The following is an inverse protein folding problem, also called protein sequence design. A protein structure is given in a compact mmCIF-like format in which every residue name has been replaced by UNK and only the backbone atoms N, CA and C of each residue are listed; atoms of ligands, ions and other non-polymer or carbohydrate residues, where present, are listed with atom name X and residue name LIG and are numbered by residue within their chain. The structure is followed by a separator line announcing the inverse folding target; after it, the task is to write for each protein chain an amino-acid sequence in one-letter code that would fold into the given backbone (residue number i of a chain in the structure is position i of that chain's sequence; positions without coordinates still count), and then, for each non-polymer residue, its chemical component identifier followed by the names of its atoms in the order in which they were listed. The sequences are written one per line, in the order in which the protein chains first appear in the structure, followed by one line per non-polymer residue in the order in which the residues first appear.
data_IF_852684113910
#
_entry.id   IF_852684113910
#
_cell.length_a   1.000
_cell.length_b   1.000
_cell.length_c   1.000
_cell.angle_alpha   90.00
_cell.angle_beta   90.00
_cell.angle_gamma   90.00
#
_symmetry.space_group_name_H-M   'P 1'
#
loop_
_entity.id
_entity.type
_entity.pdbx_description
1 polymer ?
#
# COMPACT_ATOMS: atom_id res chain seq x y z
N UNK A 1 20.00 -1.58 -22.66
CA UNK A 1 20.24 -1.39 -21.30
C UNK A 1 18.60 -2.34 -20.92
N UNK A 2 18.72 -3.63 -21.09
CA UNK A 2 17.69 -4.45 -20.88
C UNK A 2 16.97 -4.33 -19.02
N UNK A 3 15.79 -4.00 -19.27
CA UNK A 3 14.89 -3.77 -17.89
C UNK A 3 14.98 -5.00 -17.11
N UNK A 4 14.93 -5.04 -15.84
CA UNK A 4 15.15 -6.10 -15.26
C UNK A 4 13.54 -6.80 -15.22
N UNK A 5 13.21 -7.85 -15.68
CA UNK A 5 12.14 -8.63 -15.61
C UNK A 5 11.61 -9.22 -14.35
N UNK A 6 10.41 -8.27 -13.82
CA UNK A 6 9.73 -8.90 -12.92
C UNK A 6 9.42 -10.01 -12.54
N UNK A 7 9.49 -11.12 -12.58
CA UNK A 7 9.91 -12.54 -13.03
C UNK A 7 10.98 -13.28 -11.99
N UNK A 8 10.46 -13.01 -10.72
CA UNK A 8 11.39 -14.14 -9.81
C UNK A 8 9.98 -14.61 -8.83
N UNK A 9 8.89 -15.47 -8.73
CA UNK A 9 7.98 -15.62 -8.20
C UNK A 9 6.52 -15.89 -9.36
N UNK A 10 6.83 -16.79 -10.39
CA UNK A 10 5.28 -17.58 -10.87
C UNK A 10 4.96 -18.43 -9.72
N UNK A 11 4.01 -17.98 -8.78
CA UNK A 11 3.20 -19.18 -7.95
C UNK A 11 1.80 -19.20 -8.85
N UNK A 12 2.22 -20.40 -8.82
CA UNK A 12 1.13 -20.99 -10.02
C UNK A 12 -0.44 -20.65 -9.17
N UNK A 13 -1.52 -20.13 -9.93
CA UNK A 13 -2.69 -20.04 -9.75
C UNK A 13 -3.17 -21.08 -8.60
N UNK A 14 -2.53 -21.85 -8.32
CA UNK A 14 -2.93 -23.27 -7.40
C UNK A 14 -2.44 -22.86 -6.37
N UNK A 15 -0.94 -22.49 -6.25
CA UNK A 15 -0.01 -21.83 -4.99
C UNK A 15 -0.83 -20.55 -4.71
N UNK A 16 -1.20 -19.91 -5.44
CA UNK A 16 -1.62 -18.54 -5.15
C UNK A 16 -2.98 -18.84 -4.01
N UNK A 17 -4.06 -19.95 -4.85
CA UNK A 17 -4.83 -20.08 -3.88
C UNK A 17 -4.76 -20.58 -2.55
N UNK A 18 -3.68 -21.84 -2.58
CA UNK A 18 -3.43 -22.21 -0.90
C UNK A 18 -2.83 -21.68 -0.40
N UNK A 19 -1.93 -20.13 -0.60
CA UNK A 19 -1.27 -19.11 0.05
C UNK A 19 -2.61 -18.72 0.99
N UNK A 20 -3.66 -17.74 -0.14
CA UNK A 20 -4.54 -16.76 0.51
C UNK A 20 -5.86 -17.82 1.12
N UNK A 21 -6.14 -19.17 1.38
CA UNK A 21 -6.89 -19.93 2.13
C UNK A 21 -6.09 -20.19 3.29
N UNK A 22 -4.95 -20.11 3.32
CA UNK A 22 -4.03 -20.55 4.42
C UNK A 22 -3.70 -22.05 4.67
N UNK A 23 -2.85 -22.30 4.79
CA UNK A 23 -2.46 -23.84 5.11
C UNK A 23 -3.78 -24.83 6.07
N UNK A 24 -4.43 -25.89 5.20
CA UNK A 24 -5.73 -26.56 5.82
C UNK A 24 -5.85 -26.73 7.25
N UNK A 25 -4.24 -27.37 7.77
CA UNK A 25 -3.24 -27.34 8.87
C UNK A 25 -3.06 -26.72 9.53
N UNK A 26 -3.35 -25.12 9.84
CA UNK A 26 -3.19 -24.23 10.79
C UNK A 26 -3.74 -24.95 12.00
N UNK A 27 -3.43 -25.66 12.80
CA UNK A 27 -3.72 -25.57 14.45
C UNK A 27 -3.21 -24.51 14.91
N UNK A 28 -3.91 -23.16 14.73
CA UNK A 28 -3.29 -22.34 15.96
C UNK A 28 -2.94 -22.44 17.30
N UNK A 29 -2.17 -22.59 18.21
CA UNK A 29 -2.04 -23.07 19.30
C UNK A 29 -2.77 -21.95 20.21
N UNK A 30 -3.41 -22.33 20.87
CA UNK A 30 -4.17 -21.24 22.34
C UNK A 30 -3.62 -21.72 23.49
N UNK A 31 -3.28 -21.35 24.37
CA UNK A 31 -3.14 -21.62 26.24
C UNK A 31 -3.81 -22.43 26.35
N UNK A 32 -3.23 -23.61 26.85
CA UNK A 32 -4.21 -24.93 27.72
C UNK A 32 -4.73 -24.31 28.72
N UNK A 33 -6.17 -24.81 28.82
CA UNK A 33 -7.42 -24.58 30.21
C UNK A 33 -8.50 -23.70 29.71
N UNK A 34 -9.47 -23.69 29.15
CA UNK A 34 -10.78 -24.33 29.61
C UNK A 34 -11.71 -24.78 28.73
N UNK A 35 -12.04 -26.09 28.62
CA UNK A 35 -12.99 -26.88 28.05
C UNK A 35 -14.74 -25.88 28.17
N UNK A 36 -14.83 -25.44 26.88
CA UNK A 36 -16.34 -25.33 26.73
C UNK A 36 -16.88 -25.61 25.29
N UNK A 37 -17.65 -26.85 24.94
CA UNK A 37 -18.23 -26.77 23.91
C UNK A 37 -19.24 -26.35 23.62
N UNK A 38 -19.12 -26.53 22.37
CA UNK A 38 -20.32 -25.30 21.61
C UNK A 38 -19.83 -24.15 20.86
N UNK A 39 -18.98 -24.24 19.46
CA UNK A 39 -19.71 -23.40 18.39
C UNK A 39 -18.61 -21.91 18.11
N UNK A 40 -17.69 -21.80 17.70
CA UNK A 40 -17.43 -20.66 17.25
C UNK A 40 -17.45 -19.23 18.05
N UNK A 41 -16.67 -19.19 19.09
CA UNK A 41 -16.32 -17.90 19.90
C UNK A 41 -14.93 -17.65 19.65
N UNK A 42 -15.02 -16.17 19.28
CA UNK A 42 -13.53 -15.41 18.87
C UNK A 42 -12.64 -15.59 20.14
N UNK A 43 -11.69 -16.36 19.72
CA UNK A 43 -10.53 -16.22 20.71
C UNK A 43 -10.16 -15.05 21.04
N UNK A 44 -10.11 -14.86 22.48
CA UNK A 44 -8.89 -14.01 22.96
C UNK A 44 -7.94 -13.79 22.25
N UNK A 45 -7.39 -12.53 22.08
CA UNK A 45 -6.22 -12.17 21.43
C UNK A 45 -5.19 -12.32 22.59
N UNK A 46 -5.31 -12.41 23.70
CA UNK A 46 -3.88 -12.46 24.75
C UNK A 46 -3.96 -14.36 24.85
N UNK A 47 -4.41 -15.42 24.30
CA UNK A 47 -4.41 -16.74 24.22
C UNK A 47 -3.92 -16.95 23.00
N UNK A 48 -3.47 -16.24 21.92
CA UNK A 48 -2.84 -16.34 20.67
C UNK A 48 -1.21 -16.44 21.08
N UNK A 49 -0.63 -17.90 21.28
CA UNK A 49 0.54 -18.01 21.84
C UNK A 49 2.24 -17.51 20.71
N UNK A 50 1.54 -17.87 19.48
CA UNK A 50 2.21 -17.31 18.52
C UNK A 50 2.51 -16.01 18.46
N UNK A 51 1.96 -14.99 18.99
CA UNK A 51 1.83 -14.19 18.70
C UNK A 51 3.55 -12.98 18.99
N UNK A 52 4.04 -13.74 19.90
CA UNK A 52 6.02 -13.29 19.88
C UNK A 52 6.45 -13.53 18.86
N UNK A 53 6.30 -14.50 18.33
CA UNK A 53 7.25 -14.88 17.46
C UNK A 53 6.80 -14.59 15.84
N UNK A 54 7.50 -14.43 15.18
CA UNK A 54 7.24 -14.02 13.72
C UNK A 54 6.82 -15.26 13.09
N UNK A 55 6.18 -14.77 11.98
CA UNK A 55 5.11 -16.08 10.90
C UNK A 55 6.26 -15.90 9.58
N UNK A 56 6.43 -16.69 8.67
CA UNK A 56 6.47 -16.47 7.24
C UNK A 56 4.80 -16.69 6.64
N UNK A 57 5.05 -15.75 6.28
CA UNK A 57 3.78 -15.20 5.36
C UNK A 57 3.67 -15.44 3.54
N UNK A 58 4.89 -14.94 3.01
CA UNK A 58 5.14 -15.54 1.68
C UNK A 58 6.91 -15.81 2.03
N UNK A 59 7.29 -16.72 0.81
CA UNK A 59 8.73 -17.33 0.71
C UNK A 59 9.86 -16.03 1.23
N UNK A 60 10.83 -16.27 2.28
CA UNK A 60 11.48 -15.20 2.51
C UNK A 60 11.26 -13.85 3.17
N UNK A 61 9.61 -13.67 3.26
CA UNK A 61 8.91 -12.54 3.70
C UNK A 61 8.05 -12.61 5.56
N UNK A 62 8.98 -12.63 6.63
CA UNK A 62 8.73 -12.87 8.04
C UNK A 62 7.81 -11.15 8.31
N UNK A 63 6.87 -11.47 9.13
CA UNK A 63 6.26 -10.67 10.04
C UNK A 63 5.87 -10.89 11.36
N UNK A 64 6.48 -9.75 12.50
CA UNK A 64 6.52 -10.22 13.62
C UNK A 64 6.30 -8.73 14.62
N UNK A 65 6.75 -8.98 16.06
CA UNK A 65 6.71 -8.41 17.06
C UNK A 65 8.30 -8.11 17.11
N UNK A 66 8.89 -6.84 17.41
CA UNK A 66 10.07 -6.18 17.89
C UNK A 66 10.77 -7.24 18.68
N UNK A 67 10.09 -8.05 19.36
CA UNK A 67 10.20 -9.32 20.43
C UNK A 67 11.05 -10.15 19.53
N UNK A 68 10.32 -10.35 18.65
CA UNK A 68 11.33 -11.68 17.37
C UNK A 68 13.15 -11.29 16.97
N UNK A 69 13.07 -9.66 16.95
CA UNK A 69 14.22 -9.17 16.57
C UNK A 69 15.64 -9.25 17.44
N UNK A 70 15.14 -9.68 18.58
CA UNK A 70 16.04 -9.21 20.08
C UNK A 70 17.07 -10.32 19.92
N UNK A 71 16.76 -11.63 19.67
CA UNK A 71 17.69 -13.08 19.40
C UNK A 71 17.92 -13.01 18.51
N UNK A 72 19.52 -13.04 18.53
CA UNK A 72 20.39 -13.41 17.45
C UNK A 72 20.53 -14.32 16.48
N UNK A 73 20.45 -15.40 17.50
CA UNK A 73 20.43 -16.94 17.15
C UNK A 73 18.98 -17.58 16.40
N UNK A 74 17.85 -17.01 16.82
CA UNK A 74 16.84 -16.97 16.50
C UNK A 74 16.84 -16.43 15.12
N UNK A 75 17.39 -14.99 14.47
CA UNK A 75 17.34 -14.62 13.33
C UNK A 75 18.10 -15.32 12.15
N UNK A 76 19.50 -16.03 13.32
CA UNK A 76 20.05 -16.48 11.94
C UNK A 76 19.80 -18.26 11.53
N UNK A 77 18.99 -18.43 12.69
CA UNK A 77 18.18 -19.84 12.73
C UNK A 77 16.98 -19.78 11.61
N UNK A 78 16.48 -18.36 11.69
CA UNK A 78 15.65 -18.31 10.27
C UNK A 78 15.64 -17.55 9.19
N UNK A 79 17.17 -17.81 8.94
CA UNK A 79 17.78 -17.13 7.66
C UNK A 79 17.86 -15.53 7.48
N UNK A 80 17.49 -14.92 8.08
CA UNK A 80 17.08 -13.47 8.40
C UNK A 80 18.51 -12.98 7.92
N UNK A 81 18.10 -11.71 6.94
CA UNK A 81 19.48 -10.61 6.31
C UNK A 81 19.04 -9.64 6.48
N UNK A 82 17.46 -9.19 6.35
CA UNK A 82 17.28 -7.78 6.22
C UNK A 82 15.96 -7.74 6.86
N UNK A 83 16.28 -6.63 7.79
CA UNK A 83 14.98 -6.22 8.90
C UNK A 83 14.69 -4.84 8.62
N UNK A 84 13.45 -4.69 8.09
CA UNK A 84 12.30 -3.54 7.86
C UNK A 84 12.01 -3.30 9.35
N UNK A 85 12.47 -2.28 10.07
CA UNK A 85 12.15 -1.76 11.53
C UNK A 85 11.16 -0.43 11.06
N UNK A 86 9.98 -0.77 11.96
CA UNK A 86 8.96 0.35 12.11
C UNK A 86 8.82 0.45 13.12
N UNK A 87 8.44 1.94 13.62
CA UNK A 87 8.39 2.22 15.25
C UNK A 87 7.80 3.68 15.25
N UNK A 88 7.43 3.81 16.20
CA UNK A 88 6.93 5.35 16.38
C UNK A 88 8.74 6.17 17.13
N UNK A 89 8.61 7.52 16.29
CA UNK A 89 10.09 8.29 17.28
C UNK A 89 10.43 7.68 18.96
N UNK A 90 9.40 7.86 19.49
CA UNK A 90 9.24 7.84 20.76
C UNK A 90 9.85 6.56 21.24
N UNK A 91 9.40 5.16 20.90
CA UNK A 91 10.21 4.18 20.75
C UNK A 91 11.09 4.15 20.56
N UNK A 92 12.10 4.83 19.81
CA UNK A 92 13.43 4.33 19.17
C UNK A 92 14.64 3.97 20.24
N UNK A 93 14.38 4.55 21.62
CA UNK A 93 15.25 3.71 22.52
C UNK A 93 15.50 2.40 22.45
N UNK A 94 14.22 2.04 22.55
CA UNK A 94 13.81 0.47 22.76
C UNK A 94 13.60 -0.24 21.49
N UNK A 95 12.88 -0.09 20.30
CA UNK A 95 12.70 -0.34 19.50
C UNK A 95 13.70 -0.16 18.36
N UNK A 96 14.73 -0.81 18.02
CA UNK A 96 16.16 -0.55 17.46
C UNK A 96 16.74 -1.50 16.99
N UNK A 97 17.69 -1.57 15.54
CA UNK A 97 18.33 -2.31 15.33
C UNK A 97 19.43 -2.40 16.34
N UNK A 98 19.42 -3.61 16.82
CA UNK A 98 20.07 -4.48 17.89
C UNK A 98 21.51 -5.17 17.06
N UNK A 99 21.61 -5.66 16.20
CA UNK A 99 22.99 -6.02 15.37
C UNK A 99 22.79 -5.52 14.01
N UNK A 100 23.55 -4.53 13.64
CA UNK A 100 23.77 -3.32 12.59
C UNK A 100 24.79 -4.26 11.94
N UNK A 101 25.84 -4.80 12.69
CA UNK A 101 26.77 -5.47 11.88
C UNK A 101 26.53 -6.58 11.32
N UNK A 102 25.23 -7.14 11.55
CA UNK A 102 25.49 -8.47 11.17
C UNK A 102 23.95 -8.82 9.68
N UNK A 103 23.02 -7.69 10.00
CA UNK A 103 21.88 -7.43 9.14
C UNK A 103 21.87 -6.22 8.60
N UNK A 104 21.21 -6.18 7.06
CA UNK A 104 20.83 -5.17 6.50
C UNK A 104 19.36 -4.11 7.56
N UNK A 105 19.84 -2.91 7.77
CA UNK A 105 18.49 -2.61 8.34
C UNK A 105 17.78 -1.45 7.44
N UNK A 106 16.62 -1.31 7.25
CA UNK A 106 15.66 -0.02 7.22
C UNK A 106 14.78 0.38 8.22
N UNK A 107 15.24 1.64 8.87
CA UNK A 107 14.00 2.14 9.80
C UNK A 107 13.13 3.08 9.33
N UNK A 108 11.92 3.16 10.08
CA UNK A 108 10.53 3.90 9.10
C UNK A 108 10.13 4.27 10.41
N UNK A 109 10.53 6.01 10.68
CA UNK A 109 9.81 6.26 12.35
C UNK A 109 8.36 6.98 11.37
N UNK A 110 7.56 6.05 12.23
CA UNK A 110 5.78 6.29 11.84
C UNK A 110 5.02 6.05 13.11
N UNK A 111 4.34 6.92 13.44
CA UNK A 111 2.92 6.58 14.45
C UNK A 111 2.24 5.65 14.35
N UNK A 112 1.49 5.26 14.99
CA UNK A 112 0.32 4.30 15.03
C UNK A 112 -0.71 4.80 15.24
N UNK A 113 -1.04 5.86 14.75
CA UNK A 113 -2.63 6.24 14.73
C UNK A 113 -3.28 6.56 13.09
N UNK A 114 -4.44 6.81 12.65
CA UNK A 114 -4.93 7.21 11.63
C UNK A 114 -4.91 8.55 10.59
N UNK A 115 -3.84 9.08 10.97
CA UNK A 115 -3.47 10.58 10.31
C UNK A 115 -1.90 10.22 9.55
N UNK A 116 -1.14 9.15 10.20
CA UNK A 116 -0.40 8.51 9.38
C UNK A 116 -0.13 8.50 7.55
N UNK A 117 0.27 9.24 7.66
CA UNK A 117 0.21 8.50 5.40
C UNK A 117 1.04 7.57 5.39
N UNK A 118 1.18 6.06 5.25
CA UNK A 118 2.00 5.01 5.24
C UNK A 118 2.11 4.69 3.70
N UNK A 119 1.41 4.96 3.03
CA UNK A 119 1.40 5.16 1.32
C UNK A 119 2.11 5.89 0.92
N UNK A 120 2.85 6.95 1.28
CA UNK A 120 4.09 7.70 1.33
C UNK A 120 5.35 7.46 1.14
N UNK A 121 5.27 6.40 2.53
CA UNK A 121 6.46 5.66 2.80
C UNK A 121 6.75 4.32 2.13
N UNK A 122 5.88 3.72 1.95
CA UNK A 122 5.96 2.44 1.22
C UNK A 122 6.15 2.09 0.01
N UNK A 123 6.80 3.20 -0.96
CA UNK A 123 7.89 2.86 -2.22
C UNK A 123 9.24 2.42 -1.27
N UNK A 124 9.67 3.09 -0.27
CA UNK A 124 11.21 2.71 0.64
C UNK A 124 11.34 1.58 0.87
N UNK A 125 10.04 1.07 1.80
CA UNK A 125 10.02 -0.35 2.08
C UNK A 125 9.55 -1.48 1.15
N UNK A 126 8.75 -1.29 0.21
CA UNK A 126 8.89 -2.30 -0.74
C UNK A 126 10.32 -2.36 -1.65
N UNK A 127 11.41 -1.49 -2.14
CA UNK A 127 11.96 -1.57 -2.95
C UNK A 127 12.98 -1.81 -1.66
N UNK A 128 13.37 -2.14 -0.10
CA UNK A 128 13.76 -2.80 0.43
C UNK A 128 13.91 -4.04 0.58
N UNK A 129 12.45 -4.74 0.60
CA UNK A 129 12.00 -5.92 0.75
C UNK A 129 11.89 -6.66 -0.85
N UNK A 130 11.72 -5.93 -1.83
CA UNK A 130 12.33 -6.43 -3.56
C UNK A 130 13.72 -6.97 -3.37
N UNK A 131 14.61 -6.09 -3.06
CA UNK A 131 16.14 -5.70 -3.30
C UNK A 131 16.34 -7.47 -2.21
N UNK A 132 16.51 -7.34 -1.04
CA UNK A 132 16.12 -8.95 -0.06
C UNK A 132 15.91 -9.83 -0.92
N UNK A 133 14.52 -10.17 -1.62
CA UNK A 133 14.24 -11.18 -2.04
C UNK A 133 14.45 -11.58 -3.30
N UNK A 134 15.16 -10.63 -4.14
CA UNK A 134 15.95 -10.76 -5.01
C UNK A 134 17.15 -11.39 -5.38
N UNK A 135 17.45 -11.01 -3.80
CA UNK A 135 18.47 -11.89 -3.90
C UNK A 135 18.88 -12.69 -3.04
N UNK A 136 18.02 -13.72 -2.80
CA UNK A 136 17.16 -14.55 -2.18
C UNK A 136 17.66 -14.51 -0.91
N UNK A 137 17.39 -13.71 -0.26
CA UNK A 137 17.69 -13.07 1.74
C UNK A 137 16.10 -13.65 2.21
N UNK A 138 16.01 -13.42 3.22
CA UNK A 138 14.99 -13.19 3.96
C UNK A 138 14.90 -11.91 5.26
N UNK A 139 14.06 -11.16 4.68
CA UNK A 139 13.48 -10.28 5.37
C UNK A 139 12.60 -10.36 6.95
N UNK A 140 13.11 -9.68 8.07
CA UNK A 140 12.55 -9.67 8.85
C UNK A 140 11.27 -8.35 8.98
N UNK A 141 10.17 -8.42 8.47
CA UNK A 141 9.63 -7.01 8.68
C UNK A 141 8.58 -6.97 10.18
N UNK A 142 8.82 -5.74 11.54
CA UNK A 142 8.29 -5.52 12.67
C UNK A 142 7.87 -4.55 13.14
N UNK A 143 7.44 -4.47 13.87
CA UNK A 143 7.04 -3.03 14.23
C UNK A 143 7.15 -3.46 15.99
N UNK A 144 6.66 -2.59 16.78
CA UNK A 144 6.61 -2.91 18.09
C UNK A 144 5.88 -4.24 19.02
N UNK A 145 4.76 -4.39 18.28
CA UNK A 145 3.54 -5.27 18.64
C UNK A 145 3.35 -6.57 17.56
N UNK A 146 4.15 -5.86 16.48
CA UNK A 146 3.30 -6.62 15.22
C UNK A 146 2.32 -7.29 14.80
N UNK A 147 1.33 -5.78 14.77
CA UNK A 147 -0.41 -5.86 14.76
C UNK A 147 -0.90 -4.92 13.88
N UNK A 148 -0.83 -3.51 13.83
CA UNK A 148 -1.13 -2.82 12.80
C UNK A 148 -0.04 -1.94 12.00
N UNK A 149 0.76 -1.55 12.22
CA UNK A 149 2.11 -0.57 11.50
C UNK A 149 2.36 -1.84 10.42
N UNK A 150 3.30 -3.03 10.77
CA UNK A 150 4.03 -3.69 10.39
C UNK A 150 2.72 -4.57 9.34
N UNK A 151 2.32 -4.86 9.92
CA UNK A 151 1.15 -5.74 8.82
C UNK A 151 0.48 -4.88 7.62
N UNK A 152 0.00 -3.59 7.86
CA UNK A 152 -0.03 -2.23 6.76
C UNK A 152 1.12 -2.60 6.02
N UNK A 153 2.03 -2.55 6.07
CA UNK A 153 3.26 -2.59 4.77
C UNK A 153 3.32 -3.80 4.20
N UNK A 154 3.06 -4.86 5.24
CA UNK A 154 3.06 -6.06 4.64
C UNK A 154 2.24 -6.67 3.32
N UNK A 155 1.07 -6.23 3.68
CA UNK A 155 -0.32 -6.64 3.25
C UNK A 155 -0.26 -5.71 1.71
N UNK A 156 0.18 -4.32 2.22
CA UNK A 156 -0.05 -3.63 0.67
C UNK A 156 1.76 -4.49 -0.16
N UNK A 157 2.75 -5.20 0.02
CA UNK A 157 3.60 -5.44 -0.13
C UNK A 157 2.23 -6.58 -1.03
N UNK A 158 2.39 -7.51 -0.37
CA UNK A 158 2.07 -8.69 -0.60
C UNK A 158 0.75 -8.77 -1.85
N UNK A 159 -0.29 -7.53 -1.78
CA UNK A 159 -1.40 -7.27 -2.84
C UNK A 159 -0.30 -6.65 -3.77
N UNK A 160 0.59 -6.06 -3.76
CA UNK A 160 1.63 -5.33 -5.14
C UNK A 160 2.12 -7.26 -5.48
N UNK A 161 2.92 -7.44 -5.04
CA UNK A 161 3.67 -8.85 -4.89
C UNK A 161 3.09 -9.82 -5.84
N UNK A 162 2.08 -10.24 -5.23
CA UNK A 162 0.72 -11.14 -5.55
C UNK A 162 0.15 -10.93 -6.73
N UNK A 163 -0.42 -9.25 -7.15
CA UNK A 163 -1.49 -9.28 -7.73
C UNK A 163 -2.98 -9.72 -7.51
N UNK A 164 -3.00 -9.17 -6.01
CA UNK A 164 -4.03 -9.59 -5.07
C UNK A 164 -5.08 -8.17 -4.76
N UNK A 165 -6.19 -8.57 -4.63
CA UNK A 165 -7.00 -7.55 -4.27
C UNK A 165 -6.62 -7.37 -2.66
N UNK A 166 -7.04 -6.19 -2.45
CA UNK A 166 -6.69 -6.00 -0.73
C UNK A 166 -7.18 -6.48 0.49
N UNK A 167 -8.50 -7.01 -0.10
CA UNK A 167 -9.22 -8.39 0.43
C UNK A 167 -8.38 -9.35 0.78
N UNK A 168 -7.97 -9.94 -0.31
CA UNK A 168 -7.54 -11.24 -0.12
C UNK A 168 -5.98 -11.16 0.05
N UNK A 169 -5.44 -10.04 -0.01
CA UNK A 169 -3.91 -9.50 0.51
C UNK A 169 -3.98 -9.43 2.04
N UNK A 170 -5.03 -8.90 2.90
CA UNK A 170 -5.48 -8.72 4.45
C UNK A 170 -5.35 -10.55 4.61
N UNK A 171 -6.15 -11.25 4.12
CA UNK A 171 -6.68 -12.44 4.41
C UNK A 171 -5.50 -13.56 4.07
N UNK A 172 -4.80 -13.55 3.22
CA UNK A 172 -3.54 -14.20 3.35
C UNK A 172 -2.50 -13.61 4.43
N UNK A 173 -2.35 -12.59 4.84
CA UNK A 173 -1.21 -12.15 5.87
C UNK A 173 -2.07 -12.65 7.20
N UNK A 174 -3.40 -12.39 7.33
CA UNK A 174 -4.22 -12.45 8.29
C UNK A 174 -3.87 -14.59 8.69
N UNK A 175 -4.14 -14.84 7.57
CA UNK A 175 -4.44 -16.05 7.83
C UNK A 175 -2.75 -17.47 7.96
N UNK A 176 -2.08 -16.55 7.87
CA UNK A 176 -0.03 -16.87 8.25
C UNK A 176 -0.22 -16.42 9.90
N UNK A 177 -0.38 -14.83 10.46
CA UNK A 177 -0.63 -14.09 11.76
C UNK A 177 -2.25 -13.78 11.83
N UNK A 178 -2.74 -14.33 12.53
CA UNK A 178 -4.17 -14.34 13.34
C UNK A 178 -4.51 -12.96 13.87
N UNK A 179 -3.42 -12.71 14.50
CA UNK A 179 -3.36 -11.05 15.25
C UNK A 179 -3.02 -9.81 14.46
N UNK A 180 -3.37 -9.76 13.36
CA UNK A 180 -3.09 -8.67 12.97
C UNK A 180 -4.42 -7.88 12.68
N UNK A 181 -3.98 -6.56 12.91
CA UNK A 181 -5.10 -5.18 12.80
C UNK A 181 -4.93 -4.38 12.64
N UNK A 182 -4.55 -3.66 11.66
CA UNK A 182 -4.10 -2.51 11.18
C UNK A 182 -5.17 -1.28 11.87
N UNK A 183 -4.91 -0.41 12.04
CA UNK A 183 -6.02 0.99 12.25
C UNK A 183 -7.14 1.15 11.31
N UNK A 184 -7.81 2.06 11.87
CA UNK A 184 -8.55 2.22 10.62
C UNK A 184 -8.76 3.07 9.21
N UNK A 185 -7.58 3.85 9.50
CA UNK A 185 -7.02 4.95 8.81
C UNK A 185 -5.81 4.36 7.40
N UNK A 186 -4.82 3.03 7.77
CA UNK A 186 -4.28 2.13 7.44
C UNK A 186 -4.94 1.34 6.88
N UNK A 187 -6.01 0.65 7.16
CA UNK A 187 -6.85 -0.15 6.29
C UNK A 187 -7.58 0.59 5.21
N UNK A 188 -7.80 1.77 5.07
CA UNK A 188 -8.16 2.93 4.49
C UNK A 188 -7.26 2.43 3.07
N UNK A 189 -6.26 3.18 3.84
CA UNK A 189 -4.83 3.54 3.24
C UNK A 189 -4.51 2.77 2.00
N UNK A 190 -4.74 0.93 2.95
CA UNK A 190 -4.11 -0.44 2.12
C UNK A 190 -5.72 -0.46 0.68
N UNK A 191 -6.93 0.04 0.88
CA UNK A 191 -7.65 -0.10 0.26
C UNK A 191 -7.29 0.74 -0.93
N UNK A 192 -6.95 2.50 -0.65
CA UNK A 192 -6.60 3.40 -1.59
C UNK A 192 -5.62 2.53 -2.55
N UNK A 193 -4.34 2.04 -2.03
CA UNK A 193 -3.16 1.60 -2.47
C UNK A 193 -3.76 0.81 -4.04
N UNK A 194 -4.91 -0.12 -3.24
CA UNK A 194 -5.08 -1.01 -4.70
C UNK A 194 -5.07 -0.53 -5.91
N UNK A 195 -5.58 0.98 -6.08
CA UNK A 195 -5.65 1.73 -7.61
C UNK A 195 -4.59 2.01 -7.74
N UNK A 196 -3.89 2.67 -7.03
CA UNK A 196 -2.17 3.17 -7.17
C UNK A 196 -1.35 2.17 -7.72
N UNK A 197 -1.30 0.44 -7.58
CA UNK A 197 -0.92 -0.30 -7.83
C UNK A 197 -1.50 -0.50 -8.91
N UNK A 198 -2.46 -0.91 -9.22
CA UNK A 198 -2.61 -1.02 -10.58
C UNK A 198 -2.88 -0.58 -11.78
N UNK A 199 -2.61 1.22 -11.72
CA UNK A 199 -2.70 2.07 -12.38
C UNK A 199 -1.33 1.92 -12.47
N UNK A 200 -0.05 1.63 -11.72
CA UNK A 200 1.37 1.35 -12.07
C UNK A 200 1.45 0.36 -12.99
N UNK A 201 0.94 -0.98 -12.48
CA UNK A 201 0.83 -2.24 -13.60
C UNK A 201 0.30 -2.19 -14.91
N UNK A 202 -0.97 -0.89 -15.29
CA UNK A 202 -1.47 -1.00 -16.33
C UNK A 202 -0.64 -0.13 -17.18
N UNK A 203 0.04 0.85 -16.91
CA UNK A 203 1.16 1.93 -17.50
C UNK A 203 2.30 1.07 -18.03
N UNK A 204 3.01 -0.06 -16.72
CA UNK A 204 4.44 -1.07 -17.30
C UNK A 204 3.83 -1.56 -18.46
N UNK A 205 2.85 -1.71 -18.53
CA UNK A 205 2.02 -3.02 -19.98
C UNK A 205 1.85 -2.38 -20.56
N UNK A 206 1.86 -0.82 -20.81
CA UNK A 206 1.44 -0.32 -22.49
C UNK A 206 2.95 0.32 -23.19
N UNK A 207 2.69 -0.60 -24.19
CA UNK A 207 4.00 -0.24 -25.07
C UNK A 207 4.38 1.03 -25.37
N UNK A 208 5.48 1.75 -24.60
CA UNK A 208 6.28 2.87 -25.23
C UNK A 208 5.67 3.65 -26.94
N UNK A 209 5.90 2.91 -27.49
CA UNK A 209 5.37 3.35 -29.22
C UNK A 209 3.87 3.97 -29.58
N UNK A 210 3.41 3.93 -28.52
CA UNK A 210 1.72 4.24 -28.83
C UNK A 210 1.26 6.01 -28.26
N UNK A 211 2.32 5.92 -27.17
CA UNK A 211 2.02 7.36 -26.47
C UNK A 211 2.28 8.57 -27.71
N UNK A 212 3.38 8.54 -28.37
CA UNK A 212 3.38 9.51 -29.10
C UNK A 212 2.36 9.73 -30.24
N UNK A 213 1.67 8.62 -30.73
CA UNK A 213 0.33 9.01 -31.43
C UNK A 213 -1.30 9.96 -31.02
N UNK A 214 -0.68 10.05 -30.12
CA UNK A 214 -2.21 10.56 -29.30
C UNK A 214 -1.71 11.66 -29.00
N UNK A 215 -0.39 12.06 -28.71
CA UNK A 215 0.00 13.53 -27.75
C UNK A 215 -0.37 14.27 -29.59
N UNK A 216 0.01 13.48 -30.69
CA UNK A 216 0.58 14.33 -31.59
C UNK A 216 -1.53 14.92 -32.42
N UNK A 217 -2.31 13.97 -32.33
CA UNK A 217 -3.41 14.05 -32.40
C UNK A 217 -4.58 15.62 -31.92
N UNK A 218 -3.68 15.92 -30.98
CA UNK A 218 -4.33 16.85 -30.33
C UNK A 218 -3.91 18.65 -30.45
N UNK A 219 -2.58 18.77 -31.59
CA UNK A 219 -2.47 20.10 -32.09
C UNK A 219 -3.63 20.32 -32.98
N UNK A 220 -4.66 21.13 -31.96
CA UNK A 220 -5.86 22.03 -33.23
C UNK A 220 -4.53 22.92 -33.75
N UNK A 221 -4.85 22.99 -35.17
CA UNK A 221 -4.48 24.22 -36.49
C UNK A 221 -5.51 25.27 -35.56
N UNK A 222 -4.64 26.12 -34.87
CA UNK A 222 -5.45 27.36 -35.21
C UNK A 222 -3.81 28.37 -35.96
N UNK A 223 -4.71 28.36 -37.38
CA UNK A 223 -3.83 29.04 -38.58
C UNK A 223 -4.86 30.22 -38.97
N UNK A 224 -4.08 30.86 -38.98
CA UNK A 224 -5.11 32.84 -39.23
C UNK A 224 -5.66 33.08 -40.90
N UNK A 225 -6.75 33.40 -40.77
CA UNK A 225 -7.19 34.16 -42.16
C UNK A 225 -8.05 35.55 -41.95
N UNK A 226 -7.19 36.21 -41.91
CA UNK A 226 -7.57 37.57 -42.16
C UNK A 226 -7.61 37.88 -43.67
N UNK A 227 -9.06 38.31 -44.11
CA UNK A 227 -9.17 39.10 -44.80
C UNK A 227 -10.30 40.43 -45.39
N UNK A 228 -10.13 41.52 -45.34
CA UNK A 228 -10.78 42.90 -45.59
C UNK A 228 -11.83 42.53 -47.00
N UNK A 229 -13.01 43.22 -46.42
CA UNK A 229 -13.18 43.87 -47.52
C UNK A 229 -15.10 44.24 -47.58
N UNK A 230 -15.06 45.99 -47.23
CA UNK A 230 -16.27 46.71 -47.84
C UNK A 230 -16.88 47.94 -46.69
N UNK A 231 -16.63 49.10 -46.56
CA UNK A 231 -16.95 50.22 -46.25
C UNK A 231 -18.33 50.72 -47.03
N UNK A 232 -18.92 51.24 -46.54
CA UNK A 232 -20.27 52.36 -46.72
C UNK A 232 -21.74 51.53 -47.42
N UNK A 233 -22.32 51.54 -46.54
CA UNK A 233 -23.47 52.83 -46.51
C UNK A 233 -24.25 53.02 -45.60
N UNK A 234 -24.58 54.12 -45.20
CA UNK A 234 -25.47 54.94 -44.76
C UNK A 234 -26.47 55.02 -43.99
N UNK A 235 -26.74 55.63 -42.87
CA UNK A 235 -27.24 56.88 -42.17
C UNK A 235 -28.65 56.45 -41.90
N UNK A 236 -29.08 57.47 -40.79
CA UNK A 236 -29.70 57.95 -39.56
C UNK A 236 -30.00 57.03 -38.46
N UNK A 237 -30.77 58.10 -37.21
CA UNK A 237 -29.82 59.76 -37.21
C UNK A 237 -30.24 59.52 -35.71
N UNK A 238 -29.71 60.45 -34.85
CA UNK A 238 -29.33 60.26 -33.52
C UNK A 238 -30.74 61.28 -33.27
N UNK A 239 -31.77 61.52 -32.68
CA UNK A 239 -33.04 62.35 -32.00
C UNK A 239 -32.89 62.61 -30.48
N UNK A 240 -32.76 63.59 -29.95
CA UNK A 240 -33.13 63.78 -28.83
C UNK A 240 -34.82 64.10 -27.84
N UNK A 241 -34.59 64.22 -26.79
CA UNK A 241 -35.78 64.76 -25.87
C UNK A 241 -35.92 63.89 -24.74
N UNK A 242 -35.30 63.63 -23.62
CA UNK A 242 -36.30 64.19 -22.82
C UNK A 242 -38.02 64.23 -22.11
N UNK A 243 -38.18 64.21 -20.78
CA UNK A 243 -39.76 64.32 -20.20
C UNK A 243 -39.49 62.66 -19.53
N UNK A 244 -38.98 62.62 -18.18
CA UNK A 244 -39.49 63.30 -16.89
C UNK A 244 -40.91 62.59 -16.83
N UNK A 245 -40.97 62.68 -15.37
CA UNK A 245 -42.29 61.89 -14.65
C UNK A 245 -42.67 60.61 -14.31
N UNK A 246 -42.61 60.26 -13.30
CA UNK A 246 -43.96 59.82 -11.60
C UNK A 246 -44.56 58.59 -11.98
N UNK A 247 -44.80 57.64 -10.79
CA UNK A 247 -45.72 57.53 -10.32
C UNK A 247 -46.88 56.65 -9.93
N UNK A 248 -46.67 55.50 -9.83
CA UNK A 248 -47.76 54.75 -9.30
C UNK A 248 -47.78 53.31 -8.89
N UNK A 249 -47.08 52.93 -7.52
CA UNK A 249 -48.12 52.07 -6.41
C UNK A 249 -48.70 50.89 -6.88
N UNK A 250 -48.42 49.57 -6.52
CA UNK A 250 -49.78 49.08 -5.23
C UNK A 250 -50.45 48.23 -6.65
N UNK A 251 -49.64 46.43 -6.67
CA UNK A 251 -50.82 45.59 -5.83
C UNK A 251 -49.91 44.15 -6.07
#
# INVERSE_FOLDING_TARGET
MSTPSNSVFPLTDESLKNLIQGPGDVEWRYAPHTFLRHGYECVPFTRYEMRRECQEIIPGLLLGPFQASKSLEVLNSLGVTHILCIRDKKEAFSVKPRFPERFEYLVLDVEDNEDQNVIRLFPEAHNFITESLNRKGTVLVHCNGGISLSPAFVVMFVMQRCQLSWEDALHLVQNRRYCISPNGGFLTQIKEYESIYKASVAVAGFPQGQMQRVVSRRKRDDDDEEEDFREEDRKRALVDAEGDDAMATDL
#
